data_IF_497982839179
#
_entry.id   IF_497982839179
#
_cell.length_a   1.000
_cell.length_b   1.000
_cell.length_c   1.000
_cell.angle_alpha   90.00
_cell.angle_beta   90.00
_cell.angle_gamma   90.00
#
_symmetry.space_group_name_H-M   'P 1'
#
loop_
_entity.id
_entity.type
_entity.pdbx_description
1 polymer ?
#
# COMPACT_ATOMS: atom_id res chain seq x y z
N UNK A 1 12.60 -7.97 16.87
CA UNK A 1 13.70 -8.74 16.82
C UNK A 1 14.50 -8.81 15.75
N UNK A 2 13.63 -8.29 14.52
CA UNK A 2 14.42 -8.32 12.88
C UNK A 2 15.66 -7.35 12.68
N UNK A 3 15.13 -6.12 13.40
CA UNK A 3 16.07 -4.87 13.20
C UNK A 3 17.21 -5.42 13.59
N UNK A 4 17.56 -6.20 14.41
CA UNK A 4 19.70 -5.82 14.51
C UNK A 4 20.08 -7.06 13.75
N UNK A 5 19.38 -7.79 13.29
CA UNK A 5 20.11 -9.15 12.16
C UNK A 5 20.16 -8.02 10.92
N UNK A 6 19.46 -7.64 10.70
CA UNK A 6 19.25 -6.62 9.01
C UNK A 6 20.32 -5.77 9.59
N UNK A 7 20.37 -5.08 10.86
CA UNK A 7 21.54 -3.63 10.59
C UNK A 7 22.77 -4.77 10.78
N UNK A 8 23.01 -5.44 11.14
CA UNK A 8 24.43 -6.32 11.41
C UNK A 8 24.56 -6.78 9.81
N UNK A 9 23.67 -7.65 9.13
CA UNK A 9 24.18 -7.78 7.60
C UNK A 9 24.30 -6.57 6.87
N UNK A 10 23.42 -5.77 7.16
CA UNK A 10 23.80 -4.29 5.90
C UNK A 10 25.05 -3.51 6.60
N UNK A 11 25.52 -3.70 7.90
CA UNK A 11 26.39 -3.13 8.60
C UNK A 11 27.83 -3.33 7.82
N UNK A 12 27.54 -5.08 7.58
CA UNK A 12 29.26 -5.73 7.42
C UNK A 12 29.22 -5.29 5.83
N UNK A 13 28.00 -5.61 5.33
CA UNK A 13 28.26 -5.67 3.26
C UNK A 13 28.95 -4.36 3.29
N UNK A 14 28.34 -2.86 3.84
CA UNK A 14 28.19 -1.54 3.65
C UNK A 14 30.29 -1.11 4.10
N UNK A 15 30.97 -2.53 5.21
CA UNK A 15 32.09 -2.10 5.78
C UNK A 15 32.79 -3.24 4.83
N UNK A 16 32.39 -4.23 4.06
CA UNK A 16 33.31 -4.97 3.30
C UNK A 16 33.27 -4.37 1.69
N UNK A 17 32.84 -3.43 1.63
CA UNK A 17 32.44 -2.64 0.31
C UNK A 17 33.44 -0.88 0.77
N UNK A 18 33.12 -0.97 1.93
CA UNK A 18 34.56 0.51 1.97
C UNK A 18 35.83 -0.35 2.48
N UNK A 19 35.95 -1.30 2.88
CA UNK A 19 37.62 -1.91 3.27
C UNK A 19 38.17 -2.23 1.58
N UNK A 20 37.06 -2.69 0.46
CA UNK A 20 37.74 -3.18 -0.68
C UNK A 20 38.02 -1.55 -1.50
N UNK A 21 37.70 -0.10 -0.99
CA UNK A 21 38.19 0.79 -2.07
C UNK A 21 37.18 0.98 -3.01
N UNK A 22 36.10 -0.30 -3.53
CA UNK A 22 35.56 0.20 -4.66
C UNK A 22 34.33 0.64 -4.51
N UNK A 23 34.33 2.04 -5.35
CA UNK A 23 33.23 2.54 -5.55
C UNK A 23 31.86 1.99 -6.23
N UNK A 24 31.84 0.74 -6.67
CA UNK A 24 31.12 -0.53 -7.29
C UNK A 24 30.69 -0.96 -5.80
N UNK A 25 31.29 -1.19 -4.61
CA UNK A 25 30.19 -1.85 -3.77
C UNK A 25 29.88 -0.86 -2.89
N UNK A 26 30.11 0.74 -2.66
CA UNK A 26 29.24 1.19 -2.02
C UNK A 26 28.23 1.43 -2.39
N UNK A 27 27.73 1.96 -4.18
CA UNK A 27 26.83 1.85 -5.17
C UNK A 27 26.05 0.47 -4.85
N UNK A 28 26.25 -0.73 -5.19
CA UNK A 28 25.57 -1.86 -4.87
C UNK A 28 25.04 -2.52 -3.48
N UNK A 29 25.82 -1.77 -2.32
CA UNK A 29 25.12 -2.38 -1.24
C UNK A 29 23.92 -1.09 -1.00
N UNK A 30 24.09 0.26 -1.74
CA UNK A 30 23.01 1.18 -1.50
C UNK A 30 21.79 0.72 -2.30
N UNK A 31 21.97 0.18 -3.69
CA UNK A 31 21.02 -0.50 -5.05
C UNK A 31 20.10 -1.39 -4.14
N UNK A 32 21.42 -2.53 -3.44
CA UNK A 32 20.53 -3.81 -2.45
C UNK A 32 19.55 -3.44 -1.49
N UNK A 33 20.21 -2.00 -0.87
CA UNK A 33 19.05 -1.61 0.38
C UNK A 33 17.74 -1.09 -0.08
N UNK A 34 18.26 -0.07 -1.53
CA UNK A 34 16.45 0.06 -1.58
C UNK A 34 16.02 -0.84 -2.20
N UNK A 35 16.58 -1.56 -3.29
CA UNK A 35 16.44 -3.17 -3.77
C UNK A 35 14.69 -3.84 -3.02
N UNK A 36 15.96 -4.25 -1.67
CA UNK A 36 15.90 -4.75 -0.67
C UNK A 36 14.36 -4.42 -0.48
N UNK A 37 14.42 -3.05 0.36
CA UNK A 37 13.04 -2.46 0.92
C UNK A 37 11.80 -2.29 0.37
N UNK A 38 11.67 -1.80 -0.90
CA UNK A 38 10.61 -1.96 -1.96
C UNK A 38 10.64 -3.33 -2.53
N UNK A 39 11.18 -4.29 -2.30
CA UNK A 39 11.02 -5.64 -2.62
C UNK A 39 9.45 -6.21 -1.57
N UNK A 40 10.27 -5.77 -0.44
CA UNK A 40 9.30 -6.20 1.12
C UNK A 40 8.37 -5.40 1.11
N UNK A 41 8.38 -4.14 1.36
CA UNK A 41 7.55 -3.14 1.13
C UNK A 41 6.01 -3.09 0.40
N UNK A 42 6.52 -3.55 -1.17
CA UNK A 42 5.06 -3.36 -1.73
C UNK A 42 4.55 -4.73 -2.18
N UNK A 43 4.67 -6.39 -1.56
CA UNK A 43 4.08 -7.01 -1.33
C UNK A 43 3.15 -6.79 -0.02
N UNK A 44 3.61 -6.78 0.83
CA UNK A 44 3.00 -6.27 2.25
C UNK A 44 2.71 -5.20 2.26
N UNK A 45 2.69 -3.91 1.79
CA UNK A 45 2.18 -2.85 1.70
C UNK A 45 0.70 -2.55 1.15
N UNK A 46 0.80 -3.69 0.11
CA UNK A 46 -0.69 -3.95 -0.93
C UNK A 46 -2.10 -4.87 -0.13
N UNK A 47 -1.48 -5.66 0.41
CA UNK A 47 -2.32 -6.73 1.02
C UNK A 47 -3.06 -5.19 2.34
N UNK A 48 -2.39 -4.82 3.26
CA UNK A 48 -2.55 -3.92 3.84
C UNK A 48 -3.47 -3.04 3.49
N UNK A 49 -3.01 -2.44 2.09
CA UNK A 49 -4.10 -1.27 1.48
C UNK A 49 -5.64 -2.61 1.00
N UNK A 50 -5.78 -3.40 0.90
CA UNK A 50 -6.94 -4.20 0.81
C UNK A 50 -7.37 -4.51 2.12
N UNK A 51 -7.01 -4.58 2.81
CA UNK A 51 -7.55 -5.13 3.85
C UNK A 51 -7.97 -3.33 4.65
N UNK A 52 -7.52 -2.52 4.66
CA UNK A 52 -8.27 -1.46 4.74
C UNK A 52 -9.23 -0.88 4.12
N UNK A 53 -9.58 -0.89 3.20
CA UNK A 53 -10.29 -0.76 2.06
C UNK A 53 -11.32 -1.62 2.28
N UNK A 54 -11.36 -2.69 2.90
CA UNK A 54 -12.30 -3.61 3.44
C UNK A 54 -12.81 -3.11 4.92
N UNK A 55 -12.02 -2.85 5.55
CA UNK A 55 -13.04 -2.61 6.78
C UNK A 55 -13.45 -1.04 6.32
N UNK A 56 -12.76 -0.17 6.15
CA UNK A 56 -13.13 1.35 5.68
C UNK A 56 -14.39 1.27 5.09
N UNK A 57 -14.43 0.44 4.19
CA UNK A 57 -15.79 0.88 3.23
C UNK A 57 -16.94 0.18 4.42
N UNK A 58 -16.81 -1.29 4.96
CA UNK A 58 -17.88 -1.63 5.71
C UNK A 58 -18.16 -0.60 7.28
N UNK A 59 -17.01 -0.50 7.64
CA UNK A 59 -17.48 1.01 8.89
C UNK A 59 -18.27 1.78 8.08
N UNK A 60 -17.81 2.64 6.90
CA UNK A 60 -18.40 3.49 6.29
C UNK A 60 -20.10 3.43 6.07
N UNK A 61 -20.17 2.01 5.49
CA UNK A 61 -21.81 1.75 5.37
C UNK A 61 -22.45 1.83 6.31
N UNK A 62 -21.97 1.23 7.66
CA UNK A 62 -22.86 1.04 9.32
C UNK A 62 -22.65 2.42 9.62
N UNK A 63 -21.75 3.70 9.14
CA UNK A 63 -22.23 4.85 9.45
C UNK A 63 -23.26 5.83 8.55
N UNK A 64 -23.94 5.00 7.57
CA UNK A 64 -24.82 5.33 7.05
C UNK A 64 -24.25 6.08 5.50
N UNK A 65 -22.87 6.01 5.76
CA UNK A 65 -22.58 6.12 4.16
C UNK A 65 -22.60 5.13 2.85
N UNK A 66 -23.23 5.90 1.76
CA UNK A 66 -22.96 4.86 0.30
C UNK A 66 -22.21 4.50 -0.42
N UNK A 67 -21.68 2.75 0.48
CA UNK A 67 -20.61 2.38 -0.37
C UNK A 67 -20.91 2.57 -1.87
N UNK A 68 -21.16 2.60 -2.79
CA UNK A 68 -21.12 3.26 -4.00
C UNK A 68 -20.26 4.37 -4.17
N UNK A 69 -20.12 5.71 -3.12
CA UNK A 69 -19.40 6.19 -3.10
C UNK A 69 -17.94 6.16 -3.08
N UNK A 70 -17.38 4.93 -2.60
CA UNK A 70 -15.57 4.47 -2.15
C UNK A 70 -15.57 4.82 -3.68
N UNK A 71 -16.28 3.31 -4.35
CA UNK A 71 -15.54 3.42 -5.92
C UNK A 71 -15.53 4.64 -6.71
N UNK A 72 -16.46 5.61 -6.83
CA UNK A 72 -16.44 6.77 -7.65
C UNK A 72 -15.20 7.83 -6.79
N UNK A 73 -14.83 7.78 -5.26
CA UNK A 73 -13.69 8.16 -4.43
C UNK A 73 -12.24 7.88 -5.47
N UNK A 74 -12.55 6.68 -5.55
CA UNK A 74 -10.95 5.41 -5.73
C UNK A 74 -10.76 6.26 -7.58
N UNK A 75 -12.03 6.36 -8.35
CA UNK A 75 -11.94 7.13 -9.73
C UNK A 75 -11.19 8.37 -10.02
N UNK A 76 -11.99 8.89 -9.13
CA UNK A 76 -11.41 10.62 -9.27
C UNK A 76 -10.23 10.67 -9.18
N UNK A 77 -9.78 9.98 -7.73
CA UNK A 77 -8.28 10.05 -7.46
C UNK A 77 -7.16 9.03 -8.55
N UNK A 78 -7.61 8.38 -9.13
CA UNK A 78 -7.15 7.67 -10.09
C UNK A 78 -6.93 8.48 -11.49
N UNK A 79 -8.20 9.13 -11.97
CA UNK A 79 -8.23 10.20 -12.87
C UNK A 79 -6.68 11.72 -12.42
N UNK A 80 -6.75 11.77 -11.53
CA UNK A 80 -5.90 12.81 -10.78
C UNK A 80 -4.42 12.04 -10.84
N UNK A 81 -4.08 11.12 -10.68
CA UNK A 81 -3.00 10.61 -10.60
C UNK A 81 -2.11 9.84 -11.79
N UNK A 82 -2.96 11.11 -13.04
CA UNK A 82 -1.95 10.58 -14.48
C UNK A 82 -0.56 11.16 -14.75
N UNK A 83 -0.51 12.06 -13.32
CA UNK A 83 0.77 12.81 -13.35
C UNK A 83 1.86 12.41 -12.06
N UNK A 84 1.07 11.44 -11.34
CA UNK A 84 2.14 11.01 -10.37
C UNK A 84 2.82 9.93 -10.43
N UNK A 85 4.10 10.07 -9.51
CA UNK A 85 5.25 9.78 -9.49
C UNK A 85 4.80 8.08 -9.12
N UNK A 86 5.89 6.95 -9.91
CA UNK A 86 4.93 5.75 -10.30
C UNK A 86 4.88 5.31 -8.87
N UNK A 87 3.93 3.90 -8.93
CA UNK A 87 2.97 4.12 -7.79
C UNK A 87 3.82 3.44 -6.77
N UNK A 88 5.14 2.68 -7.04
CA UNK A 88 5.87 2.41 -6.24
C UNK A 88 6.68 3.63 -4.93
N UNK A 89 6.27 5.00 -5.41
CA UNK A 89 7.12 6.23 -4.62
C UNK A 89 5.37 6.45 -4.00
N UNK A 90 4.10 5.82 -4.16
CA UNK A 90 2.85 6.16 -3.37
C UNK A 90 2.74 5.30 -2.40
N UNK A 91 2.72 6.08 -1.11
CA UNK A 91 2.60 5.38 0.08
C UNK A 91 0.79 4.76 0.05
N UNK A 92 0.18 4.72 -0.78
CA UNK A 92 -1.14 4.21 -0.92
C UNK A 92 -1.50 4.84 -2.68
N UNK A 93 -0.72 3.67 -3.22
CA UNK A 93 -1.35 3.50 -5.20
C UNK A 93 -2.83 3.53 -4.85
N UNK A 94 -3.56 4.58 -6.18
CA UNK A 94 -5.18 4.02 -6.37
C UNK A 94 -4.50 3.35 -7.94
N UNK A 95 -4.94 1.80 -7.55
CA UNK A 95 -4.70 1.05 -8.50
C UNK A 95 -6.32 0.42 -9.31
N UNK A 96 -6.67 0.11 -10.49
CA UNK A 96 -7.62 -0.27 -10.68
C UNK A 96 -8.14 -2.19 -10.23
N UNK A 97 -7.27 -2.65 -9.70
CA UNK A 97 -7.24 -3.99 -9.08
C UNK A 97 -8.10 -3.26 -7.32
N UNK A 98 -8.08 -1.68 -6.83
CA UNK A 98 -8.52 -1.38 -5.34
C UNK A 98 -9.71 -1.14 -6.12
N UNK A 99 -9.97 -0.87 -6.91
CA UNK A 99 -11.37 -0.31 -7.88
C UNK A 99 -12.44 -1.66 -8.07
N UNK A 100 -11.57 -2.53 -8.59
CA UNK A 100 -12.36 -4.03 -9.01
C UNK A 100 -13.02 -4.61 -6.99
N UNK A 101 -11.86 -4.42 -6.60
CA UNK A 101 -12.08 -5.14 -5.30
C UNK A 101 -13.34 -4.43 -4.53
N UNK A 102 -13.08 -2.97 -4.29
CA UNK A 102 -14.24 -2.37 -3.75
C UNK A 102 -15.94 -2.55 -4.57
N UNK A 103 -15.39 -2.77 -5.63
CA UNK A 103 -17.23 -2.96 -6.80
C UNK A 103 -17.02 -4.24 -6.14
N UNK A 104 -16.73 -5.50 -6.21
CA UNK A 104 -16.97 -6.64 -5.47
C UNK A 104 -17.47 -6.42 -4.18
N UNK A 105 -16.72 -5.82 -3.17
CA UNK A 105 -17.23 -5.90 -1.80
C UNK A 105 -18.75 -4.80 -1.56
N UNK A 106 -18.73 -3.77 -2.23
CA UNK A 106 -20.25 -3.04 -1.68
C UNK A 106 -21.20 -4.02 -2.40
N UNK A 107 -21.62 -4.80 -2.99
CA UNK A 107 -22.94 -5.33 -2.51
C UNK A 107 -22.83 -6.28 -1.17
N UNK A 108 -21.38 -6.53 -0.39
CA UNK A 108 -21.84 -7.30 0.47
C UNK A 108 -21.72 -6.33 1.97
N UNK A 109 -21.51 -5.00 1.86
CA UNK A 109 -21.95 -4.13 2.80
C UNK A 109 -23.22 -3.33 2.66
N UNK A 110 -23.43 -3.52 1.17
CA UNK A 110 -25.16 -2.84 1.25
C UNK A 110 -26.54 -3.01 2.37
N UNK A 111 -26.53 -3.80 2.92
CA UNK A 111 -27.30 -4.72 4.21
C UNK A 111 -27.16 -3.73 5.26
N UNK A 112 -25.84 -3.36 5.41
CA UNK A 112 -25.07 -2.47 6.48
C UNK A 112 -25.25 -1.19 6.54
N UNK A 113 -25.47 -0.36 5.19
CA UNK A 113 -26.02 0.91 4.90
C UNK A 113 -27.38 1.02 4.90
N UNK A 114 -27.98 -0.30 4.32
CA UNK A 114 -29.71 -0.22 4.52
C UNK A 114 -30.18 -0.27 6.06
N UNK A 115 -29.65 -0.66 6.84
CA UNK A 115 -30.01 -0.98 7.98
C UNK A 115 -29.24 0.37 9.06
N UNK A 116 -28.67 0.71 8.51
CA UNK A 116 -27.59 2.42 9.02
C UNK A 116 -29.08 3.44 8.90
N UNK A 117 -28.65 3.33 7.88
CA UNK A 117 -30.39 4.28 6.99
C UNK A 117 -31.94 4.63 7.72
N UNK A 118 -32.56 3.00 7.63
CA UNK A 118 -34.06 2.90 8.54
C UNK A 118 -33.54 3.01 9.84
N UNK A 119 -32.69 3.19 10.61
CA UNK A 119 -32.27 3.32 11.97
C UNK A 119 -32.16 4.81 12.46
N UNK A 120 -32.22 5.37 11.33
CA UNK A 120 -32.21 7.39 11.43
C UNK A 120 -33.22 7.77 11.12
#
# INVERSE_FOLDING_TARGET
RMSQAYVQQFGLQALAAFATGSAVGGAAVQAAGAGSQLFFALPNGREQEREADKMGLELAARAGFNPDAAVTLWQKMSAQSKSAPPEFFSTHPASANRIADLKALTPKVRPLYEAAKAGK
#
